data_IF_494655447643
#
_entry.id   IF_494655447643
#
_cell.length_a   1.000
_cell.length_b   1.000
_cell.length_c   1.000
_cell.angle_alpha   90.00
_cell.angle_beta   90.00
_cell.angle_gamma   90.00
#
_symmetry.space_group_name_H-M   'P 1'
#
loop_
_entity.id
_entity.type
_entity.pdbx_description
1 polymer ?
#
# COMPACT_ATOMS: atom_id res chain seq x y z
N UNK A 1 -5.15 20.03 -19.09
CA UNK A 1 -4.44 20.02 -18.70
C UNK A 1 -4.57 18.67 -18.74
N UNK A 2 -3.69 17.92 -19.99
CA UNK A 2 -3.30 16.75 -19.87
C UNK A 2 -2.33 16.19 -18.86
N UNK A 3 -2.82 14.99 -17.55
CA UNK A 3 -1.85 14.45 -16.87
C UNK A 3 -0.65 13.99 -17.44
N UNK A 4 0.37 14.59 -17.31
CA UNK A 4 1.56 13.74 -17.84
C UNK A 4 1.54 12.44 -17.47
N UNK A 5 1.72 11.45 -18.26
CA UNK A 5 1.54 9.64 -17.88
C UNK A 5 2.82 9.89 -17.00
N UNK A 6 2.48 8.83 -15.84
CA UNK A 6 3.09 8.75 -14.85
C UNK A 6 4.56 7.65 -15.45
N UNK A 7 5.83 7.35 -14.85
CA UNK A 7 6.60 7.34 -15.40
C UNK A 7 7.21 6.92 -14.46
N UNK A 8 7.95 5.45 -14.26
CA UNK A 8 8.74 5.22 -13.55
C UNK A 8 9.87 4.49 -13.87
N UNK A 9 11.16 4.53 -14.12
CA UNK A 9 12.40 4.03 -14.38
C UNK A 9 12.61 2.71 -13.71
N UNK A 10 11.78 2.03 -12.46
CA UNK A 10 11.91 0.82 -11.82
C UNK A 10 11.02 0.02 -12.63
N UNK A 11 11.59 -1.20 -12.97
CA UNK A 11 10.46 -2.69 -13.13
C UNK A 11 10.28 -3.36 -11.96
N UNK A 12 8.88 -2.85 -11.40
CA UNK A 12 8.10 -3.55 -10.47
C UNK A 12 7.86 -4.77 -10.96
N UNK A 13 7.80 -6.31 -10.40
CA UNK A 13 7.34 -7.53 -10.53
C UNK A 13 6.55 -7.88 -9.38
N UNK A 14 5.24 -8.33 -9.85
CA UNK A 14 4.43 -9.13 -8.77
C UNK A 14 5.50 -10.21 -8.49
N UNK A 15 5.33 -10.45 -6.99
CA UNK A 15 5.72 -11.31 -5.59
C UNK A 15 4.34 -12.34 -5.97
N UNK A 16 4.80 -14.14 -6.84
CA UNK A 16 3.71 -14.93 -6.46
C UNK A 16 3.59 -15.78 -5.66
N UNK A 17 5.18 -16.33 -5.26
CA UNK A 17 5.88 -16.58 -4.39
C UNK A 17 4.92 -16.45 -2.43
N UNK A 18 4.36 -17.41 -1.82
CA UNK A 18 4.02 -16.96 -0.33
C UNK A 18 4.99 -16.80 0.31
N UNK A 19 6.14 -17.82 0.57
CA UNK A 19 7.24 -18.19 1.44
C UNK A 19 8.02 -16.74 0.61
N UNK A 20 8.47 -16.33 -0.14
CA UNK A 20 9.48 -14.99 -0.60
C UNK A 20 8.46 -14.15 -0.01
N UNK A 21 7.12 -13.66 -0.13
CA UNK A 21 6.31 -12.15 0.11
C UNK A 21 5.88 -12.28 1.70
N UNK A 22 6.28 -13.79 2.29
CA UNK A 22 6.19 -13.75 3.89
C UNK A 22 6.92 -13.30 4.86
N UNK A 23 8.38 -13.66 4.04
CA UNK A 23 9.76 -13.08 4.39
C UNK A 23 10.43 -12.00 4.11
N UNK A 24 9.19 -11.19 3.31
CA UNK A 24 9.32 -10.01 2.73
C UNK A 24 8.68 -8.68 3.56
N UNK A 25 7.33 -9.25 3.81
CA UNK A 25 6.37 -8.42 4.40
C UNK A 25 6.28 -8.39 5.91
N UNK A 26 6.77 -9.75 6.48
CA UNK A 26 6.51 -9.42 7.76
C UNK A 26 7.51 -8.52 8.60
N UNK A 27 8.50 -8.29 8.32
CA UNK A 27 9.39 -7.19 8.54
C UNK A 27 8.84 -5.85 8.54
N UNK A 28 8.64 -5.73 7.19
CA UNK A 28 7.93 -4.42 6.88
C UNK A 28 6.67 -3.95 7.43
N UNK A 29 6.22 -5.15 7.83
CA UNK A 29 4.81 -4.60 8.64
C UNK A 29 4.95 -4.52 9.93
N UNK A 30 6.09 -4.65 10.47
CA UNK A 30 6.54 -4.14 11.89
C UNK A 30 7.12 -2.80 11.78
N UNK A 31 7.68 -2.87 10.75
CA UNK A 31 8.29 -0.93 10.40
C UNK A 31 6.95 0.33 9.96
N UNK A 32 5.84 -0.92 9.77
CA UNK A 32 4.57 -0.04 9.27
C UNK A 32 3.63 -0.22 10.26
N UNK A 33 4.35 -0.13 11.56
CA UNK A 33 3.03 -0.31 12.72
C UNK A 33 2.49 -1.40 13.12
N UNK A 34 2.68 -2.32 12.80
CA UNK A 34 1.78 -3.73 13.05
C UNK A 34 0.62 -4.47 11.97
N UNK A 35 0.05 -3.07 11.38
CA UNK A 35 -1.31 -3.01 11.09
C UNK A 35 -1.13 -2.78 9.82
N UNK A 36 -2.00 -3.58 8.65
CA UNK A 36 -2.24 -2.82 7.12
C UNK A 36 -3.93 -2.59 7.91
N UNK A 37 -4.12 -1.19 7.26
CA UNK A 37 -5.49 -0.71 7.34
C UNK A 37 -5.78 -0.64 5.88
N UNK A 38 -7.31 -1.13 5.62
CA UNK A 38 -7.74 -1.47 4.52
C UNK A 38 -8.98 -1.03 4.80
N UNK A 39 -10.42 -0.75 4.07
CA UNK A 39 -11.21 -0.02 4.26
C UNK A 39 -11.97 -0.01 5.81
N UNK A 40 -11.01 0.96 6.51
CA UNK A 40 -10.94 1.53 8.10
C UNK A 40 -11.04 0.18 8.83
N UNK A 41 -9.94 -0.76 8.27
CA UNK A 41 -10.63 -2.22 9.18
C UNK A 41 -9.13 -2.44 9.68
N UNK A 42 -8.36 -2.74 10.59
CA UNK A 42 -6.98 -3.30 10.84
C UNK A 42 -6.87 -4.73 11.04
N UNK A 43 -5.64 -5.01 9.80
CA UNK A 43 -5.36 -6.25 9.88
C UNK A 43 -3.97 -6.59 10.12
N UNK A 44 -3.91 -7.03 11.30
CA UNK A 44 -2.66 -7.30 11.63
C UNK A 44 -1.71 -8.29 10.98
N UNK A 45 -0.38 -8.11 10.73
CA UNK A 45 0.49 -8.31 9.60
C UNK A 45 0.64 -9.75 9.86
N UNK A 46 0.66 -10.82 9.62
CA UNK A 46 0.67 -11.99 9.76
C UNK A 46 0.78 -12.81 8.41
N UNK A 47 1.70 -14.14 8.57
CA UNK A 47 1.14 -15.24 7.21
C UNK A 47 0.44 -15.54 6.59
N UNK A 48 -0.64 -15.42 7.20
CA UNK A 48 -2.07 -15.50 6.37
C UNK A 48 -2.60 -14.34 5.91
N UNK A 49 -2.71 -13.29 6.12
CA UNK A 49 -2.41 -11.71 5.19
C UNK A 49 -1.75 -12.05 4.30
N UNK A 50 -0.24 -12.52 4.26
CA UNK A 50 0.86 -12.31 3.18
C UNK A 50 0.49 -13.06 2.04
N UNK A 51 0.14 -14.42 2.76
CA UNK A 51 -0.85 -15.71 2.06
C UNK A 51 -1.98 -14.76 0.95
N UNK A 52 -2.56 -14.25 1.80
CA UNK A 52 -4.15 -13.28 1.03
C UNK A 52 -4.00 -12.52 0.11
N UNK A 53 -2.59 -11.65 0.53
CA UNK A 53 -2.04 -10.49 -0.26
C UNK A 53 -1.59 -11.09 -1.66
N UNK A 54 -0.56 -12.35 -1.40
CA UNK A 54 0.19 -12.75 -2.79
C UNK A 54 -0.93 -13.47 -4.04
N UNK A 55 -1.74 -14.00 -2.75
CA UNK A 55 -2.74 -15.15 -3.60
C UNK A 55 -3.56 -14.27 -4.86
N UNK A 56 -3.76 -12.82 -4.30
CA UNK A 56 -4.64 -12.08 -4.79
C UNK A 56 -3.94 -11.23 -5.91
N UNK A 57 -2.47 -11.46 -6.02
CA UNK A 57 -1.61 -10.42 -6.59
C UNK A 57 -1.11 -9.07 -6.25
N UNK A 58 -1.09 -9.09 -5.22
CA UNK A 58 -1.50 -7.56 -4.27
C UNK A 58 -0.02 -6.69 -3.97
N UNK A 59 0.92 -7.95 -4.34
CA UNK A 59 2.49 -7.55 -3.61
C UNK A 59 2.95 -7.49 -5.15
N UNK A 60 4.19 -5.90 -5.21
CA UNK A 60 5.17 -6.11 -5.82
C UNK A 60 6.13 -5.60 -5.35
N UNK A 61 7.48 -5.86 -6.07
CA UNK A 61 8.63 -5.48 -5.71
C UNK A 61 9.66 -5.17 -7.09
N UNK A 62 10.65 -4.36 -6.89
CA UNK A 62 12.26 -4.02 -7.88
C UNK A 62 13.14 -4.49 -7.57
N UNK A 63 13.89 -4.33 -8.71
CA UNK A 63 15.51 -5.09 -7.89
C UNK A 63 16.46 -3.90 -7.10
N UNK A 64 15.47 -3.11 -6.75
CA UNK A 64 16.58 -1.58 -5.85
C UNK A 64 16.20 -1.84 -4.57
N UNK A 65 14.95 -2.56 -3.85
CA UNK A 65 14.51 -3.19 -2.41
C UNK A 65 13.66 -2.51 -2.76
N UNK A 66 12.57 -1.67 -3.42
CA UNK A 66 11.39 -1.22 -3.36
C UNK A 66 10.45 -1.72 -3.05
N UNK A 67 8.95 -1.91 -2.52
CA UNK A 67 8.32 -2.64 -2.05
C UNK A 67 7.15 -1.77 -2.47
N UNK A 68 5.66 -2.29 -3.12
CA UNK A 68 4.28 -1.98 -2.83
C UNK A 68 3.49 -3.37 -3.02
N UNK A 69 2.65 -2.66 -1.25
CA UNK A 69 1.43 -3.46 -1.17
C UNK A 69 0.15 -2.66 -1.85
N UNK A 70 -0.39 -3.26 -2.80
CA UNK A 70 -1.76 -2.20 -3.07
C UNK A 70 -3.03 -3.32 -3.94
N UNK A 71 -4.34 -2.90 -4.00
CA UNK A 71 -5.38 -3.56 -4.10
C UNK A 71 -6.62 -3.04 -3.28
N UNK A 72 -7.76 -3.23 -4.08
CA UNK A 72 -8.69 -2.60 -3.10
C UNK A 72 -9.49 -3.77 -2.76
N UNK A 73 -10.17 -4.00 -1.41
CA UNK A 73 -11.24 -5.14 -1.54
C UNK A 73 -12.91 -4.98 -1.73
N UNK A 74 -13.44 -3.39 -1.41
CA UNK A 74 -14.29 -2.86 -2.11
C UNK A 74 -14.32 -1.94 -3.20
N UNK A 75 -15.28 -1.94 -3.92
CA UNK A 75 -15.52 -0.53 -5.19
C UNK A 75 -14.11 -0.65 -5.59
N UNK A 76 -13.22 -1.83 -6.03
CA UNK A 76 -12.00 -1.68 -6.99
C UNK A 76 -12.16 -0.88 -7.97
N UNK A 77 -12.67 -1.03 -8.69
CA UNK A 77 -13.23 -0.20 -10.33
C UNK A 77 -13.63 1.24 -9.43
N UNK A 78 -13.20 1.71 -8.34
CA UNK A 78 -13.24 3.36 -8.29
C UNK A 78 -11.94 4.01 -7.56
N UNK A 79 -11.21 3.16 -7.04
CA UNK A 79 -10.35 3.99 -5.92
C UNK A 79 -9.39 2.25 -6.17
N UNK A 80 -7.63 2.37 -6.11
CA UNK A 80 -6.62 1.66 -5.61
C UNK A 80 -6.24 2.14 -4.42
N UNK A 81 -6.34 0.81 -3.23
CA UNK A 81 -5.51 0.95 -1.99
C UNK A 81 -4.30 0.78 -1.71
N UNK A 82 -3.25 1.49 -1.29
CA UNK A 82 -1.61 0.98 -1.03
C UNK A 82 -1.85 1.02 0.14
N UNK A 83 -1.77 -0.76 0.73
CA UNK A 83 -1.77 -0.63 2.11
C UNK A 83 -0.41 -1.09 3.36
N UNK A 84 0.95 -0.85 2.13
CA UNK A 84 2.08 -0.39 2.56
C UNK A 84 2.83 -0.11 1.61
N UNK A 85 3.86 0.99 1.42
CA UNK A 85 5.32 0.84 1.00
C UNK A 85 6.55 0.91 1.87
N UNK A 86 7.62 0.16 0.91
CA UNK A 86 9.32 0.29 1.62
C UNK A 86 9.99 0.66 0.86
N UNK A 87 10.96 1.68 1.32
CA UNK A 87 12.02 2.20 0.07
C UNK A 87 11.80 3.47 -0.82
N UNK A 88 12.39 3.80 -1.57
CA UNK A 88 11.78 5.43 -2.15
C UNK A 88 10.11 5.40 -2.31
N UNK A 89 9.50 6.40 -1.51
CA UNK A 89 8.27 6.49 -1.50
C UNK A 89 8.05 7.23 -2.69
N UNK A 90 8.56 7.74 -3.57
CA UNK A 90 8.16 8.43 -4.47
C UNK A 90 7.89 7.26 -5.98
N UNK A 91 8.97 6.26 -6.17
CA UNK A 91 9.08 4.95 -7.02
C UNK A 91 7.76 4.63 -6.59
N UNK A 92 7.75 4.21 -5.32
CA UNK A 92 6.63 3.47 -5.27
C UNK A 92 5.00 3.70 -5.47
N UNK A 93 4.67 5.15 -4.85
CA UNK A 93 3.78 6.17 -5.23
C UNK A 93 3.60 6.33 -6.90
N UNK A 94 4.79 6.97 -7.33
CA UNK A 94 4.63 6.36 -8.79
C UNK A 94 3.94 5.38 -9.42
N UNK A 95 4.39 4.45 -9.40
CA UNK A 95 4.74 3.36 -9.74
C UNK A 95 2.70 2.63 -9.33
N UNK A 96 2.24 3.06 -8.06
CA UNK A 96 1.10 3.07 -7.45
C UNK A 96 -0.18 3.36 -8.32
N UNK A 97 0.82 5.19 -9.12
CA UNK A 97 -0.43 5.97 -9.86
C UNK A 97 -0.44 5.44 -11.40
N UNK A 98 1.00 4.70 -11.70
CA UNK A 98 0.70 3.72 -13.02
C UNK A 98 -0.48 2.74 -12.86
N UNK A 99 -0.41 1.60 -11.91
CA UNK A 99 -1.59 0.92 -11.78
C UNK A 99 -2.67 1.72 -11.82
N UNK A 100 -2.85 2.68 -10.94
CA UNK A 100 -4.46 2.99 -10.50
C UNK A 100 -4.62 3.78 -12.21
N UNK A 101 -3.91 4.00 -13.18
CA UNK A 101 -4.45 4.79 -14.41
C UNK A 101 -4.85 2.90 -15.26
N UNK A 102 -3.69 1.88 -15.05
CA UNK A 102 -3.77 1.07 -15.72
C UNK A 102 -5.36 0.69 -15.75
N UNK A 103 -5.96 0.85 -14.34
CA UNK A 103 -6.84 -0.15 -14.28
C UNK A 103 -8.37 1.17 -14.17
N UNK A 104 -8.17 2.31 -14.61
CA UNK A 104 -8.89 3.83 -15.20
C UNK A 104 -9.66 4.22 -13.52
N UNK A 105 -8.99 4.16 -12.51
CA UNK A 105 -9.77 4.62 -11.27
C UNK A 105 -9.06 6.01 -11.08
N UNK A 106 -9.27 6.70 -10.40
CA UNK A 106 -9.09 8.52 -10.62
C UNK A 106 -8.58 8.51 -8.90
N UNK A 107 -8.72 7.90 -8.19
CA UNK A 107 -7.61 7.75 -6.74
C UNK A 107 -7.19 6.78 -6.31
N UNK A 108 -6.29 6.89 -5.22
CA UNK A 108 -5.27 6.52 -4.60
C UNK A 108 -5.91 6.93 -3.16
N UNK A 109 -6.09 5.86 -2.54
CA UNK A 109 -5.71 5.43 -1.19
C UNK A 109 -4.99 5.06 -0.15
N UNK A 110 -4.48 5.62 1.08
CA UNK A 110 -3.77 5.04 1.81
C UNK A 110 -3.62 5.44 3.35
N UNK A 111 -4.36 4.13 4.04
CA UNK A 111 -4.83 4.34 5.13
C UNK A 111 -3.57 3.62 5.82
N UNK A 112 -2.89 4.60 7.18
CA UNK A 112 -2.17 3.76 7.86
C UNK A 112 -2.29 3.99 9.66
N UNK A 113 -1.56 3.27 10.37
CA UNK A 113 -2.12 3.70 11.96
C UNK A 113 -1.57 5.42 12.09
N UNK A 114 -2.19 5.71 13.03
CA UNK A 114 -2.31 7.21 12.86
C UNK A 114 -1.25 7.72 13.32
N UNK A 115 -0.14 7.08 14.35
CA UNK A 115 0.82 6.93 15.01
C UNK A 115 2.14 7.12 13.91
N UNK A 116 2.21 6.79 12.33
CA UNK A 116 2.89 6.63 11.54
C UNK A 116 3.46 7.90 11.20
N UNK A 117 3.57 9.19 11.76
CA UNK A 117 4.02 10.51 11.48
C UNK A 117 4.71 10.30 9.91
N UNK A 118 6.03 9.53 10.06
CA UNK A 118 6.60 9.10 9.12
C UNK A 118 6.25 8.65 7.51
N UNK A 119 4.77 7.89 7.63
CA UNK A 119 4.48 7.81 6.28
C UNK A 119 3.45 9.11 6.13
N UNK A 120 2.75 9.37 6.96
CA UNK A 120 2.01 10.84 6.87
C UNK A 120 3.31 11.72 6.10
N UNK A 121 3.84 12.09 6.37
CA UNK A 121 5.08 13.14 5.57
C UNK A 121 5.39 12.40 4.02
N UNK A 122 5.61 11.60 4.54
CA UNK A 122 6.45 10.59 2.81
C UNK A 122 4.86 11.13 2.21
N UNK A 123 3.73 10.72 2.38
CA UNK A 123 2.28 10.82 1.25
C UNK A 123 2.18 11.76 1.34
N UNK A 124 2.51 13.03 2.48
CA UNK A 124 2.28 14.72 1.66
C UNK A 124 3.09 15.18 0.89
N UNK A 125 4.58 14.55 1.47
CA UNK A 125 5.53 15.23 0.14
C UNK A 125 5.20 14.77 -1.19
N UNK A 126 4.30 13.31 -1.56
CA UNK A 126 3.90 12.99 -2.76
C UNK A 126 2.73 13.38 -3.15
N UNK A 127 2.00 14.32 -2.70
CA UNK A 127 1.01 14.65 -3.19
C UNK A 127 -0.30 14.57 -2.78
N UNK A 128 0.01 13.72 -1.65
CA UNK A 128 -1.05 13.00 -1.26
C UNK A 128 -2.23 14.38 -0.13
N UNK A 129 -3.35 14.05 0.50
CA UNK A 129 -4.03 15.21 0.88
C UNK A 129 -5.13 14.30 2.59
N UNK A 130 -4.89 14.58 3.18
CA UNK A 130 -5.44 14.33 4.97
C UNK A 130 -6.52 14.60 4.09
N UNK A 131 -7.58 13.68 4.49
CA UNK A 131 -9.34 13.41 4.23
C UNK A 131 -9.19 13.42 6.16
N UNK A 132 -10.29 14.37 6.07
CA UNK A 132 -11.16 15.03 7.46
C UNK A 132 -12.36 13.71 7.76
N UNK A 133 -11.81 12.47 8.23
CA UNK A 133 -12.91 11.77 8.36
C UNK A 133 -12.47 11.15 10.42
N UNK A 134 -12.99 11.53 10.93
CA UNK A 134 -12.90 10.94 12.40
C UNK A 134 -13.18 9.31 12.44
N UNK A 135 -12.17 8.71 13.03
CA UNK A 135 -12.02 7.44 12.92
C UNK A 135 -12.56 6.66 14.50
N UNK A 136 -13.08 5.71 14.50
CA UNK A 136 -13.97 4.88 15.36
C UNK A 136 -12.66 3.26 15.42
N UNK A 137 -11.93 3.61 16.71
CA UNK A 137 -11.12 2.39 16.84
C UNK A 137 -11.42 2.22 18.13
N UNK A 138 -12.31 0.57 18.10
CA UNK A 138 -12.01 -0.35 19.31
C UNK A 138 -10.90 -1.60 19.30
N UNK A 139 -10.22 -0.76 20.63
CA UNK A 139 -9.37 -1.52 21.13
C UNK A 139 -10.20 -2.74 21.78
N UNK A 140 -9.52 -4.10 21.45
CA UNK A 140 -10.12 -5.20 22.11
C UNK A 140 -9.05 -5.74 22.99
N UNK A 141 -8.98 -4.96 24.31
CA UNK A 141 -8.23 -5.79 25.70
C UNK A 141 -8.43 -6.51 25.39
N UNK A 142 -7.88 -8.24 25.01
CA UNK A 142 -8.04 -9.42 26.42
C UNK A 142 -6.91 -9.36 27.21
#
# INVERSE_FOLDING_TARGET
MEAKPFKTEHSFKKVSDVEEATELLLPLGEKWGNWMVMNRTFYKWSPALCEWLTGNGRVYKDADGNVVVMGARFMAEYQLHVGLFFGDAKTCLDYAKIKAAEIGVKSLHCLYPQHMSVVEKKLLDNGFVLESAPFIVKEINL
#
